data_IF_462228755481
#
_entry.id   IF_462228755481
#
_cell.length_a   1.000
_cell.length_b   1.000
_cell.length_c   1.000
_cell.angle_alpha   90.00
_cell.angle_beta   90.00
_cell.angle_gamma   90.00
#
_symmetry.space_group_name_H-M   'P 1'
#
loop_
_entity.id
_entity.type
_entity.pdbx_description
1 polymer ?
#
# COMPACT_ATOMS: atom_id res chain seq x y z
N UNK A 1 -7.21 11.30 12.34
CA UNK A 1 -6.04 10.93 12.86
C UNK A 1 -5.88 9.55 11.77
N UNK A 2 -4.36 9.85 10.63
CA UNK A 2 -3.85 8.58 10.06
C UNK A 2 -2.67 8.01 10.93
N UNK A 3 -2.55 6.84 10.71
CA UNK A 3 -1.27 6.06 11.32
C UNK A 3 -0.70 5.58 9.58
N UNK A 4 0.54 5.57 9.86
CA UNK A 4 1.77 5.17 8.75
C UNK A 4 1.96 4.64 9.61
N UNK A 5 2.05 2.65 8.89
CA UNK A 5 3.43 2.07 9.21
C UNK A 5 3.77 1.46 7.81
N UNK A 6 5.18 1.37 8.27
CA UNK A 6 6.18 0.88 7.27
C UNK A 6 6.76 -0.62 7.71
N UNK A 7 6.17 -2.00 7.35
CA UNK A 7 6.88 -3.14 7.92
C UNK A 7 7.37 -3.87 7.36
N UNK A 8 8.65 -3.93 8.14
CA UNK A 8 9.84 -4.88 7.20
C UNK A 8 9.69 -6.62 7.29
N UNK A 9 9.49 -7.20 6.46
CA UNK A 9 9.23 -8.92 6.71
C UNK A 9 10.77 -9.55 6.41
N UNK A 10 11.12 -10.33 6.86
CA UNK A 10 12.12 -11.69 6.94
C UNK A 10 12.69 -11.89 5.48
N UNK A 11 11.41 -12.14 4.71
CA UNK A 11 11.79 -12.51 3.59
C UNK A 11 12.09 -11.21 2.60
N UNK A 12 12.13 -10.39 2.90
CA UNK A 12 12.18 -9.34 2.14
C UNK A 12 10.73 -8.21 1.54
N UNK A 13 9.57 -8.97 2.23
CA UNK A 13 8.46 -8.19 1.71
C UNK A 13 8.36 -6.63 2.45
N UNK A 14 8.17 -5.94 2.10
CA UNK A 14 7.93 -4.53 2.60
C UNK A 14 6.42 -4.20 2.88
N UNK A 15 5.55 -3.68 3.73
CA UNK A 15 3.97 -3.01 3.54
C UNK A 15 3.75 -1.88 3.92
N UNK A 16 3.62 -1.29 2.64
CA UNK A 16 3.17 0.36 3.43
C UNK A 16 1.35 -0.08 4.05
N UNK A 17 1.29 0.06 5.21
CA UNK A 17 -0.27 0.48 5.51
C UNK A 17 -0.43 2.09 5.79
N UNK A 18 -2.00 1.93 5.77
CA UNK A 18 -2.49 3.11 6.41
C UNK A 18 -4.14 2.90 7.44
N UNK A 19 -3.57 3.45 8.32
CA UNK A 19 -4.81 3.54 8.92
C UNK A 19 -5.54 4.59 9.70
N UNK A 20 -7.24 4.95 9.39
CA UNK A 20 -8.07 6.14 9.78
C UNK A 20 -8.44 5.79 11.09
N UNK A 21 -8.27 6.47 11.83
CA UNK A 21 -9.12 6.93 13.19
C UNK A 21 -9.46 8.44 13.87
N UNK A 22 -9.74 8.57 14.86
CA UNK A 22 -10.30 9.86 15.08
C UNK A 22 -12.21 9.63 14.66
N UNK A 23 -12.23 11.35 14.50
CA UNK A 23 -13.68 12.25 14.47
C UNK A 23 -13.50 12.07 12.96
N UNK A 24 -15.16 11.69 12.40
CA UNK A 24 -15.77 11.78 11.32
C UNK A 24 -16.06 13.32 10.87
N UNK A 25 -15.58 13.59 9.49
CA UNK A 25 -16.20 15.02 8.98
C UNK A 25 -17.51 14.53 8.58
N UNK A 26 -19.10 14.86 9.62
CA UNK A 26 -19.97 14.73 9.51
C UNK A 26 -21.19 16.03 8.79
N UNK A 27 -22.26 15.38 8.32
CA UNK A 27 -23.04 17.16 8.25
C UNK A 27 -24.53 16.19 8.39
N UNK A 28 -25.33 17.23 8.93
CA UNK A 28 -26.18 17.92 9.18
C UNK A 28 -27.56 16.65 8.24
N UNK A 29 -27.32 15.87 9.12
CA UNK A 29 -29.34 14.54 8.66
C UNK A 29 -30.14 15.23 8.23
N UNK A 30 -30.34 14.91 7.40
CA UNK A 30 -32.06 14.88 6.56
C UNK A 30 -32.81 13.30 5.56
N UNK A 31 -33.96 13.27 5.94
CA UNK A 31 -34.67 12.21 5.53
C UNK A 31 -34.07 11.51 3.72
N UNK A 32 -34.18 12.88 2.99
CA UNK A 32 -33.40 13.09 1.94
C UNK A 32 -32.07 12.38 1.66
N UNK A 33 -30.96 12.41 2.61
CA UNK A 33 -29.91 11.88 2.92
C UNK A 33 -29.90 10.79 3.09
N UNK A 34 -30.97 9.91 2.94
CA UNK A 34 -30.54 8.39 3.36
C UNK A 34 -29.55 7.70 1.99
N UNK A 35 -29.59 7.96 0.95
CA UNK A 35 -28.68 7.50 -0.40
C UNK A 35 -26.98 7.96 -0.05
N UNK A 36 -26.88 8.86 0.68
CA UNK A 36 -25.59 9.08 0.86
C UNK A 36 -24.65 8.83 2.00
N UNK A 37 -25.04 8.14 2.98
CA UNK A 37 -24.51 7.47 3.88
C UNK A 37 -25.78 7.21 5.23
N UNK A 38 -25.44 7.33 6.47
CA UNK A 38 -26.26 6.68 7.64
C UNK A 38 -25.77 7.46 8.00
N UNK A 39 -26.44 8.38 9.25
CA UNK A 39 -26.21 8.96 10.36
C UNK A 39 -24.82 9.22 10.78
N UNK A 40 -23.56 9.09 10.36
CA UNK A 40 -22.01 9.14 10.46
C UNK A 40 -20.94 8.97 9.16
N UNK A 41 -19.96 9.44 9.56
CA UNK A 41 -18.85 9.99 8.05
C UNK A 41 -17.94 9.87 7.60
N UNK A 42 -17.20 10.25 6.65
CA UNK A 42 -15.97 9.59 6.04
C UNK A 42 -14.13 10.38 5.60
N UNK A 43 -13.43 9.69 5.06
CA UNK A 43 -11.85 10.03 4.11
C UNK A 43 -10.92 9.55 3.31
N UNK A 44 -10.07 9.49 2.75
CA UNK A 44 -9.31 8.78 2.01
C UNK A 44 -7.81 9.84 1.40
N UNK A 45 -6.41 8.63 1.23
CA UNK A 45 -5.04 9.29 0.99
C UNK A 45 -4.23 8.73 0.16
N UNK A 46 -2.80 8.92 0.16
CA UNK A 46 -1.84 8.48 -1.47
C UNK A 46 -0.75 8.48 -0.70
N UNK A 47 0.81 7.62 -1.20
CA UNK A 47 1.72 7.50 -1.39
C UNK A 47 2.70 7.48 -2.51
N UNK A 48 3.98 8.06 -2.62
CA UNK A 48 4.74 7.64 -3.60
C UNK A 48 5.90 6.66 -3.57
N UNK A 49 6.49 5.45 -4.44
CA UNK A 49 7.10 4.87 -4.12
C UNK A 49 8.26 5.19 -5.28
N UNK A 50 9.59 5.10 -5.34
CA UNK A 50 10.74 5.01 -6.06
C UNK A 50 11.05 3.71 -5.78
N UNK A 51 11.15 3.21 -6.57
CA UNK A 51 11.88 1.42 -6.52
C UNK A 51 12.88 1.53 -7.41
N UNK A 52 14.26 1.79 -7.28
CA UNK A 52 15.58 0.90 -7.90
C UNK A 52 16.05 -0.43 -8.29
N UNK A 53 15.16 -1.53 -8.81
CA UNK A 53 15.08 -2.81 -8.39
C UNK A 53 16.71 -3.06 -9.32
N UNK A 54 17.82 -3.24 -8.25
CA UNK A 54 19.01 -4.00 -8.82
C UNK A 54 19.54 -3.01 -9.77
N UNK A 55 19.28 -1.76 -9.51
CA UNK A 55 19.96 -0.64 -10.54
C UNK A 55 18.89 0.20 -10.82
N UNK A 56 18.68 1.54 -11.55
CA UNK A 56 17.81 2.40 -12.21
C UNK A 56 17.12 1.50 -13.26
N UNK A 57 17.42 1.04 -14.21
CA UNK A 57 17.06 0.71 -15.41
C UNK A 57 16.20 -0.42 -15.37
N UNK A 58 14.61 -0.03 -15.19
CA UNK A 58 13.61 -0.90 -15.29
C UNK A 58 12.19 -1.52 -15.76
N UNK A 59 11.60 -2.05 -15.96
CA UNK A 59 10.38 -2.58 -16.50
C UNK A 59 9.35 -2.88 -15.96
N UNK A 60 8.10 -2.20 -16.60
CA UNK A 60 6.52 -2.81 -15.82
C UNK A 60 6.06 -4.13 -16.23
N UNK A 61 6.51 -5.51 -15.20
CA UNK A 61 5.31 -6.67 -15.77
C UNK A 61 4.23 -6.72 -15.76
N UNK A 62 3.09 -6.60 -16.33
CA UNK A 62 1.90 -7.37 -15.94
C UNK A 62 1.58 -8.62 -16.29
N UNK A 63 1.08 -9.43 -15.58
CA UNK A 63 1.09 -10.89 -15.04
C UNK A 63 -0.29 -11.10 -15.19
N UNK A 64 -1.03 -11.96 -15.60
CA UNK A 64 -2.29 -11.95 -15.78
C UNK A 64 -2.12 -14.07 -16.10
N UNK A 65 -4.09 -14.24 -15.61
CA UNK A 65 -4.10 -15.28 -15.82
C UNK A 65 -5.37 -15.55 -16.58
N UNK A 66 -5.59 -16.54 -17.49
CA UNK A 66 -6.83 -17.08 -18.66
C UNK A 66 -7.31 -18.37 -18.70
N UNK A 67 -8.51 -18.67 -18.66
CA UNK A 67 -8.55 -20.40 -19.25
C UNK A 67 -8.22 -20.37 -20.90
N UNK A 68 -7.77 -21.92 -20.90
CA UNK A 68 -7.31 -21.93 -22.21
C UNK A 68 -7.98 -23.62 -22.31
N UNK A 69 -8.25 -24.22 -23.89
CA UNK A 69 -8.43 -25.49 -24.04
C UNK A 69 -7.24 -26.22 -24.67
N UNK A 70 -6.40 -27.55 -24.06
CA UNK A 70 -5.20 -27.54 -24.23
C UNK A 70 -5.90 -29.05 -24.46
N UNK A 71 -4.93 -30.17 -25.19
CA UNK A 71 -5.33 -31.25 -25.63
C UNK A 71 -3.56 -31.79 -24.92
N UNK A 72 -3.43 -32.81 -24.11
CA UNK A 72 -2.63 -33.24 -23.35
C UNK A 72 -2.54 -34.51 -23.76
N UNK A 73 -1.15 -35.10 -24.42
CA UNK A 73 -1.34 -36.16 -25.13
C UNK A 73 -0.95 -37.12 -24.05
N UNK A 74 -0.35 -37.22 -22.46
CA UNK A 74 -0.50 -38.08 -21.78
C UNK A 74 -1.49 -38.58 -20.89
N UNK A 75 -3.08 -37.65 -20.88
CA UNK A 75 -3.86 -38.39 -20.27
C UNK A 75 -4.48 -39.63 -21.17
N UNK A 76 -5.14 -40.24 -20.46
CA UNK A 76 -6.07 -41.21 -20.36
C UNK A 76 -7.27 -41.07 -21.11
N UNK A 77 -7.70 -42.12 -21.86
CA UNK A 77 -8.95 -41.80 -23.01
C UNK A 77 -9.95 -41.73 -22.29
N UNK A 78 -10.32 -42.51 -21.16
CA UNK A 78 -11.33 -42.62 -20.65
C UNK A 78 -11.98 -41.52 -19.88
N UNK A 79 -11.43 -39.85 -20.14
CA UNK A 79 -11.64 -38.76 -19.40
C UNK A 79 -11.55 -37.98 -20.59
N UNK A 80 -11.27 -38.70 -21.70
CA UNK A 80 -10.77 -37.56 -23.34
C UNK A 80 -9.20 -36.59 -22.53
N UNK A 81 -8.94 -36.63 -23.77
CA UNK A 81 -7.49 -35.37 -23.68
C UNK A 81 -7.26 -34.08 -23.57
N UNK A 82 -8.84 -33.88 -23.79
CA UNK A 82 -8.70 -31.87 -23.98
C UNK A 82 -9.29 -31.50 -22.40
N UNK A 83 -8.50 -31.08 -21.73
CA UNK A 83 -9.11 -29.96 -20.38
C UNK A 83 -9.42 -28.80 -20.69
N UNK A 84 -9.80 -28.19 -20.10
CA UNK A 84 -9.86 -26.87 -19.35
C UNK A 84 -8.76 -26.51 -18.38
N UNK A 85 -7.49 -25.38 -18.65
CA UNK A 85 -6.50 -25.24 -17.79
C UNK A 85 -6.71 -23.27 -17.43
N UNK A 86 -5.98 -23.11 -16.51
CA UNK A 86 -5.13 -22.24 -16.48
C UNK A 86 -4.24 -22.00 -16.94
N UNK A 87 -3.63 -20.52 -18.19
CA UNK A 87 -2.51 -19.95 -18.71
C UNK A 87 -2.39 -19.14 -17.96
N UNK A 88 -1.41 -18.81 -17.65
CA UNK A 88 -0.35 -17.57 -17.01
C UNK A 88 0.43 -16.68 -18.25
N UNK A 89 -0.02 -15.26 -18.44
CA UNK A 89 0.55 -14.61 -19.73
C UNK A 89 1.44 -13.51 -18.56
N UNK A 90 2.67 -13.35 -19.63
CA UNK A 90 3.67 -12.14 -18.63
C UNK A 90 3.75 -11.57 -19.63
N UNK A 91 3.50 -10.02 -19.76
CA UNK A 91 3.91 -8.89 -21.08
C UNK A 91 4.75 -7.52 -19.88
N UNK A 92 5.39 -7.28 -21.22
CA UNK A 92 5.84 -5.87 -20.43
C UNK A 92 5.21 -4.56 -21.12
N UNK A 93 4.82 -4.00 -20.17
CA UNK A 93 4.08 -2.28 -20.54
C UNK A 93 5.10 -1.81 -21.18
N UNK A 94 4.65 -1.13 -22.55
CA UNK A 94 5.99 -1.06 -23.12
C UNK A 94 6.19 1.13 -23.11
N UNK A 95 4.96 1.48 -22.64
CA UNK A 95 4.67 2.86 -22.12
C UNK A 95 4.32 3.40 -21.46
N UNK A 96 3.77 4.82 -21.29
CA UNK A 96 3.33 5.07 -20.08
C UNK A 96 1.52 5.63 -20.94
N UNK A 97 1.10 5.68 -21.57
CA UNK A 97 -0.27 5.60 -22.25
C UNK A 97 -0.93 4.22 -21.26
N UNK A 98 -0.57 3.20 -21.15
CA UNK A 98 -0.68 1.95 -20.93
C UNK A 98 -0.43 1.63 -19.24
N UNK A 99 -0.32 2.67 -18.79
CA UNK A 99 0.52 2.73 -16.98
C UNK A 99 -0.55 3.25 -16.20
N UNK A 100 -1.59 3.67 -16.56
CA UNK A 100 -2.56 4.24 -15.18
C UNK A 100 -3.25 2.69 -15.21
N UNK A 101 -3.03 2.35 -14.27
CA UNK A 101 -3.91 0.93 -13.87
C UNK A 101 -4.01 0.61 -12.52
N UNK A 102 -5.31 -0.59 -13.01
CA UNK A 102 -6.59 -0.94 -12.10
C UNK A 102 -6.05 -2.35 -11.55
N UNK A 103 -5.98 -2.48 -10.12
CA UNK A 103 -5.77 -4.71 -9.62
C UNK A 103 -6.92 -5.22 -11.01
N UNK A 104 -6.27 -5.79 -11.36
CA UNK A 104 -7.22 -7.24 -12.25
C UNK A 104 -8.72 -7.60 -11.11
N UNK A 105 -9.57 -7.93 -12.16
CA UNK A 105 -10.64 -8.16 -11.21
C UNK A 105 -9.96 -9.66 -10.52
N UNK A 106 -10.59 -10.09 -9.46
CA UNK A 106 -10.68 -11.84 -9.00
C UNK A 106 -9.11 -11.48 -8.52
N UNK A 107 -8.16 -10.46 -9.07
CA UNK A 107 -6.60 -10.67 -8.65
C UNK A 107 -5.73 -11.29 -9.44
N UNK A 108 -6.74 -11.66 -10.51
CA UNK A 108 -5.76 -12.65 -11.85
C UNK A 108 -4.99 -12.20 -12.59
N UNK A 109 -3.90 -11.75 -11.83
CA UNK A 109 -2.39 -11.14 -12.25
C UNK A 109 -2.39 -10.13 -10.98
N UNK A 110 -1.15 -9.19 -11.49
CA UNK A 110 -0.69 -8.17 -10.87
C UNK A 110 0.53 -7.75 -11.72
N UNK A 111 1.02 -6.71 -11.23
CA UNK A 111 1.95 -5.68 -11.61
C UNK A 111 3.33 -6.16 -10.76
N UNK A 112 4.81 -6.02 -11.34
CA UNK A 112 6.00 -5.67 -10.87
C UNK A 112 6.89 -4.72 -11.75
N UNK A 113 7.56 -4.60 -10.86
CA UNK A 113 9.00 -3.95 -11.48
C UNK A 113 9.99 -4.86 -11.42
N UNK A 114 10.22 -4.74 -13.09
CA UNK A 114 11.80 -5.66 -12.90
C UNK A 114 12.83 -5.08 -13.46
N UNK A 115 14.01 -6.10 -13.42
CA UNK A 115 15.11 -5.77 -13.94
C UNK A 115 15.42 -6.66 -14.94
N UNK A 116 15.32 -6.36 -16.53
CA UNK A 116 15.69 -7.55 -17.60
C UNK A 116 17.00 -7.33 -17.49
N UNK A 117 18.25 -7.52 -17.36
CA UNK A 117 19.02 -7.40 -17.76
C UNK A 117 19.91 -7.88 -16.43
N UNK A 118 19.53 -7.96 -15.04
CA UNK A 118 19.68 -8.68 -14.09
C UNK A 118 18.90 -9.78 -13.70
N UNK A 119 18.99 -11.13 -14.35
CA UNK A 119 18.21 -12.39 -13.79
C UNK A 119 18.94 -12.77 -13.08
N UNK A 120 17.92 -13.66 -12.31
CA UNK A 120 18.58 -14.52 -10.86
C UNK A 120 19.41 -15.76 -11.74
N UNK A 121 19.55 -16.70 -10.52
CA UNK A 121 20.27 -17.86 -11.27
C UNK A 121 19.68 -18.86 -12.69
N UNK A 122 18.39 -18.57 -12.21
CA UNK A 122 17.17 -19.21 -12.90
C UNK A 122 16.97 -18.61 -14.45
N UNK A 123 17.78 -17.22 -14.59
CA UNK A 123 17.61 -16.79 -15.91
C UNK A 123 16.21 -16.01 -16.03
N UNK A 124 15.35 -15.69 -15.03
CA UNK A 124 14.73 -14.84 -14.56
C UNK A 124 14.57 -13.04 -14.18
N UNK A 125 14.09 -12.64 -14.67
CA UNK A 125 14.23 -11.27 -14.25
C UNK A 125 14.38 -10.78 -12.74
N UNK A 126 14.88 -10.58 -12.23
CA UNK A 126 14.54 -10.13 -10.59
C UNK A 126 13.37 -8.60 -10.40
N UNK A 127 12.39 -8.99 -9.90
CA UNK A 127 11.68 -7.82 -9.34
C UNK A 127 11.22 -7.98 -8.28
N UNK A 128 10.62 -6.62 -7.86
CA UNK A 128 9.36 -6.49 -6.68
C UNK A 128 7.96 -6.51 -7.62
N UNK A 129 7.32 -7.42 -6.98
CA UNK A 129 5.58 -7.37 -7.01
C UNK A 129 5.14 -6.27 -6.51
N UNK A 130 4.03 -5.75 -6.96
CA UNK A 130 3.21 -4.89 -6.35
C UNK A 130 2.12 -5.37 -5.80
N UNK A 131 1.82 -6.04 -4.86
CA UNK A 131 0.62 -6.66 -4.52
C UNK A 131 -0.48 -6.17 -3.76
N UNK A 132 -1.65 -6.01 -3.93
CA UNK A 132 -2.80 -5.52 -2.98
C UNK A 132 -2.43 -5.99 -1.36
N UNK A 133 -3.05 -5.13 -0.92
CA UNK A 133 -3.17 -5.46 0.48
C UNK A 133 -4.73 -5.35 0.84
N UNK A 134 -5.19 -4.49 2.26
CA UNK A 134 -6.23 -4.05 2.52
C UNK A 134 -7.16 -3.20 1.96
N UNK A 135 -8.22 -2.90 1.44
CA UNK A 135 -8.86 -1.83 0.72
C UNK A 135 -8.23 -1.69 -0.67
N UNK A 136 -7.94 -2.30 -1.32
CA UNK A 136 -7.45 -1.94 -2.63
C UNK A 136 -8.33 -1.52 -3.79
N UNK A 137 -8.57 -0.11 -3.22
CA UNK A 137 -9.44 0.62 -4.02
C UNK A 137 -9.17 2.06 -4.56
N UNK A 138 -9.76 2.41 -5.50
CA UNK A 138 -9.63 3.58 -6.27
C UNK A 138 -11.25 4.46 -5.61
N UNK A 139 -10.72 5.94 -6.34
CA UNK A 139 -12.31 6.77 -6.15
C UNK A 139 -13.43 6.41 -7.45
N UNK A 140 -14.55 6.20 -6.80
CA UNK A 140 -15.21 5.80 -7.34
C UNK A 140 -16.28 7.13 -8.39
N UNK A 141 -15.75 8.45 -8.05
CA UNK A 141 -16.11 9.93 -8.44
C UNK A 141 -15.68 10.23 -9.45
N UNK A 142 -16.03 10.36 -10.98
CA UNK A 142 -15.25 10.35 -12.37
C UNK A 142 -16.23 11.80 -12.54
N UNK A 143 -15.33 13.04 -13.33
CA UNK A 143 -15.80 13.76 -13.58
C UNK A 143 -16.70 14.88 -12.70
N UNK A 144 -16.24 14.91 -11.48
CA UNK A 144 -16.42 15.89 -10.51
C UNK A 144 -15.81 17.29 -10.71
N UNK A 145 -16.22 18.31 -10.78
CA UNK A 145 -16.01 19.70 -10.81
C UNK A 145 -15.11 20.29 -9.96
N UNK A 146 -15.40 19.62 -8.69
CA UNK A 146 -14.36 19.51 -7.23
C UNK A 146 -13.17 18.63 -7.78
N UNK A 147 -13.04 18.04 -8.30
CA UNK A 147 -11.69 16.92 -8.50
C UNK A 147 -11.62 16.88 -9.74
N UNK A 148 -11.79 17.75 -10.94
CA UNK A 148 -11.36 17.88 -12.21
C UNK A 148 -9.58 17.40 -12.34
N UNK A 149 -9.12 17.99 -12.06
CA UNK A 149 -6.91 17.22 -12.69
C UNK A 149 -6.67 17.94 -11.29
N UNK A 150 -7.18 18.07 -10.02
CA UNK A 150 -6.04 18.55 -9.10
C UNK A 150 -5.98 17.26 -8.34
N UNK A 151 -6.61 16.16 -8.35
CA UNK A 151 -6.77 14.70 -8.17
C UNK A 151 -7.39 13.75 -8.79
N UNK A 152 -6.76 13.67 -10.01
CA UNK A 152 -7.03 12.81 -11.32
C UNK A 152 -5.97 11.81 -10.78
N UNK A 153 -4.87 11.91 -10.44
CA UNK A 153 -4.36 10.07 -9.58
C UNK A 153 -5.29 9.30 -8.76
N UNK A 154 -6.40 9.49 -8.52
CA UNK A 154 -7.22 9.03 -7.79
C UNK A 154 -8.08 8.02 -8.38
N UNK A 155 -8.01 8.01 -9.49
CA UNK A 155 -8.98 7.08 -10.83
C UNK A 155 -8.03 5.62 -10.95
N UNK A 156 -7.46 5.45 -10.07
CA UNK A 156 -6.50 4.37 -10.74
C UNK A 156 -6.04 3.69 -9.38
N UNK A 157 -5.54 2.25 -9.10
CA UNK A 157 -4.94 1.61 -7.80
C UNK A 157 -3.66 2.29 -7.92
N UNK A 158 -2.92 2.34 -8.92
CA UNK A 158 -1.71 2.56 -9.37
C UNK A 158 -1.12 3.39 -10.70
N UNK A 159 -0.29 3.85 -10.79
CA UNK A 159 0.06 3.92 -12.14
C UNK A 159 1.73 4.61 -12.19
N UNK A 160 2.51 3.57 -13.44
CA UNK A 160 4.09 4.21 -14.03
C UNK A 160 4.38 4.87 -14.61
N UNK A 161 5.35 6.25 -14.22
CA UNK A 161 6.13 6.87 -14.95
C UNK A 161 7.72 6.70 -15.41
N UNK A 162 8.15 7.31 -16.18
CA UNK A 162 9.59 7.42 -16.20
C UNK A 162 9.99 8.45 -15.22
N UNK A 163 11.16 8.49 -14.32
CA UNK A 163 11.62 9.12 -13.28
C UNK A 163 12.08 10.35 -13.87
N UNK A 164 11.58 12.07 -13.00
CA UNK A 164 12.02 12.81 -13.44
C UNK A 164 12.05 13.68 -11.88
N UNK A 165 13.51 14.88 -12.36
CA UNK A 165 13.39 15.31 -11.31
C UNK A 165 12.53 16.82 -11.37
N UNK A 166 11.85 16.92 -12.29
CA UNK A 166 10.89 18.10 -12.29
C UNK A 166 9.59 17.15 -12.12
N UNK A 167 9.17 16.10 -11.54
CA UNK A 167 8.34 15.95 -10.94
C UNK A 167 8.29 15.21 -9.49
N UNK A 168 8.58 15.93 -8.75
CA UNK A 168 9.31 15.14 -6.98
C UNK A 168 7.84 14.93 -6.56
N UNK A 169 6.71 15.44 -6.73
CA UNK A 169 5.00 14.65 -6.05
C UNK A 169 4.26 15.12 -7.14
N UNK A 170 2.83 14.20 -7.10
CA UNK A 170 1.87 14.21 -7.56
C UNK A 170 0.53 14.68 -7.40
N UNK A 171 1.35 15.81 -6.22
CA UNK A 171 0.05 17.12 -5.86
C UNK A 171 0.76 17.74 -4.84
N UNK A 172 0.20 19.22 -4.61
CA UNK A 172 0.89 20.24 -4.13
C UNK A 172 -0.25 20.67 -2.83
N UNK A 173 0.06 21.39 -1.38
CA UNK A 173 -0.61 22.06 -0.62
C UNK A 173 -1.25 22.54 -1.78
N UNK A 174 -1.16 23.50 -2.41
CA UNK A 174 -2.20 24.25 -3.25
C UNK A 174 -3.40 23.79 -4.40
N UNK A 175 -3.03 22.56 -4.98
CA UNK A 175 -4.00 21.42 -5.66
C UNK A 175 -5.21 21.72 -5.09
N UNK A 176 -5.83 21.51 -3.67
CA UNK A 176 -7.40 21.22 -3.93
C UNK A 176 -8.11 23.00 -3.69
N UNK A 177 -7.31 23.61 -3.67
CA UNK A 177 -8.23 25.26 -3.74
C UNK A 177 -8.15 25.28 -6.24
N UNK A 178 -7.74 24.34 -6.63
CA UNK A 178 -7.46 24.48 -7.89
C UNK A 178 -7.61 23.66 -8.92
N UNK A 179 -9.15 23.19 -8.72
CA UNK A 179 -9.05 21.81 -9.21
C UNK A 179 -9.45 21.80 -11.08
N UNK A 180 -9.55 22.67 -11.98
CA UNK A 180 -9.33 23.04 -13.23
C UNK A 180 -8.09 23.33 -13.59
N UNK A 181 -6.95 23.89 -12.47
CA UNK A 181 -5.59 24.40 -12.98
C UNK A 181 -4.88 24.08 -12.01
N UNK A 182 -4.52 23.05 -11.53
CA UNK A 182 -3.67 22.50 -10.38
C UNK A 182 -2.19 23.19 -10.60
N UNK A 183 -1.24 23.04 -9.40
CA UNK A 183 -0.07 23.75 -9.57
C UNK A 183 0.70 22.54 -9.98
N UNK A 184 0.61 20.70 -9.46
CA UNK A 184 0.50 19.87 -10.21
C UNK A 184 -0.59 19.20 -10.76
N UNK A 185 -0.61 19.08 -12.22
CA UNK A 185 -1.19 17.95 -12.82
C UNK A 185 -0.48 16.78 -13.11
N UNK A 186 -1.00 15.75 -12.04
CA UNK A 186 -0.33 14.33 -12.43
C UNK A 186 -0.75 13.59 -13.71
N UNK A 187 -2.14 13.62 -14.46
CA UNK A 187 -1.99 13.91 -15.78
C UNK A 187 -0.90 13.86 -17.02
N UNK A 188 -0.29 14.96 -16.54
CA UNK A 188 0.78 15.35 -17.43
C UNK A 188 2.38 14.62 -17.52
N UNK A 189 2.09 13.63 -16.41
CA UNK A 189 3.47 12.85 -16.02
C UNK A 189 3.49 11.86 -17.25
N UNK A 190 2.43 11.58 -17.76
CA UNK A 190 2.29 10.64 -18.96
C UNK A 190 2.07 11.28 -20.07
N UNK A 191 3.41 11.13 -20.83
CA UNK A 191 3.52 12.09 -21.89
C UNK A 191 3.98 10.60 -22.85
N UNK A 192 3.74 9.55 -22.88
CA UNK A 192 3.84 8.55 -24.05
C UNK A 192 5.07 7.79 -23.97
N UNK A 193 6.62 8.13 -22.68
CA UNK A 193 7.52 7.65 -22.63
C UNK A 193 7.21 6.25 -22.65
N UNK A 194 9.04 5.76 -22.76
CA UNK A 194 9.30 4.23 -23.01
C UNK A 194 9.49 3.72 -21.18
N UNK A 195 8.78 2.79 -20.95
CA UNK A 195 8.89 2.22 -19.79
C UNK A 195 9.73 1.07 -20.19
N UNK A 196 10.83 0.84 -20.97
CA UNK A 196 11.41 -0.60 -21.42
C UNK A 196 13.16 -0.13 -20.71
N UNK A 197 13.53 -0.59 -19.56
CA UNK A 197 14.48 -0.67 -18.86
C UNK A 197 15.21 0.90 -18.77
N UNK A 198 14.12 1.84 -18.44
CA UNK A 198 14.54 2.89 -17.81
C UNK A 198 14.15 3.34 -16.11
N UNK A 199 14.66 4.53 -15.69
CA UNK A 199 14.33 4.70 -14.25
C UNK A 199 12.93 4.93 -13.90
N UNK A 200 12.04 4.25 -13.25
CA UNK A 200 10.33 4.14 -13.07
C UNK A 200 10.19 4.34 -11.68
N UNK A 201 8.84 5.30 -11.29
CA UNK A 201 8.59 5.46 -10.37
C UNK A 201 7.23 4.92 -10.29
N UNK A 202 6.39 4.12 -9.09
CA UNK A 202 5.29 3.70 -9.07
C UNK A 202 4.80 4.52 -8.41
N UNK A 203 3.29 4.78 -8.84
CA UNK A 203 2.96 6.09 -7.89
C UNK A 203 1.52 5.21 -7.09
N UNK A 204 1.32 4.43 -6.20
CA UNK A 204 0.54 3.79 -4.94
C UNK A 204 -0.56 4.35 -4.87
N UNK A 205 -1.96 3.87 -4.90
CA UNK A 205 -3.21 4.66 -3.73
C UNK A 205 -3.20 3.67 -3.14
N UNK A 206 -3.75 4.58 -2.06
CA UNK A 206 -4.30 3.27 -0.95
C UNK A 206 -5.19 4.44 -0.51
N UNK A 207 -6.44 3.87 0.01
CA UNK A 207 -7.41 4.30 0.29
C UNK A 207 -8.79 3.38 0.91
N UNK A 208 -9.79 3.82 1.33
CA UNK A 208 -11.10 3.28 1.72
C UNK A 208 -12.23 3.78 1.11
N UNK A 209 -13.43 2.84 0.68
CA UNK A 209 -14.81 3.51 0.86
C UNK A 209 -15.11 3.25 2.09
N UNK A 210 -14.83 4.56 2.85
CA UNK A 210 -15.59 4.22 4.48
C UNK A 210 -17.37 4.71 3.98
N UNK A 211 -17.72 3.50 4.59
CA UNK A 211 -19.38 3.69 4.79
C UNK A 211 -19.52 3.41 6.54
N UNK A 212 -19.86 4.50 7.07
CA UNK A 212 -19.56 4.83 8.80
C UNK A 212 -20.72 3.53 8.77
N UNK A 213 -20.52 3.44 10.46
CA UNK A 213 -21.78 2.96 10.73
C UNK A 213 -21.50 3.37 12.68
N UNK A 214 -22.74 3.13 13.11
CA UNK A 214 -22.57 3.77 14.69
C UNK A 214 -21.89 3.33 15.53
N UNK A 215 -20.93 2.12 15.24
CA UNK A 215 -19.44 1.89 15.75
C UNK A 215 -18.17 2.80 15.09
N UNK A 216 -18.29 3.80 14.19
CA UNK A 216 -17.26 4.71 14.14
C UNK A 216 -17.59 5.91 14.79
N UNK A 217 -18.73 5.79 16.16
CA UNK A 217 -18.60 6.96 16.95
C UNK A 217 -18.47 6.20 18.17
N UNK A 218 -17.40 7.34 19.19
CA UNK A 218 -16.87 8.42 18.79
C UNK A 218 -15.85 8.37 17.95
N UNK A 219 -14.66 7.70 17.78
CA UNK A 219 -14.32 7.58 16.66
C UNK A 219 -14.26 6.03 16.05
N UNK A 220 -13.41 6.49 14.86
CA UNK A 220 -13.55 5.62 13.74
C UNK A 220 -12.33 4.45 14.16
N UNK A 221 -12.55 3.31 13.81
CA UNK A 221 -11.57 1.91 13.98
C UNK A 221 -10.53 1.73 13.28
N UNK A 222 -9.00 1.91 14.11
CA UNK A 222 -8.06 1.63 12.86
C UNK A 222 -8.25 0.16 12.01
N UNK A 223 -8.48 -0.76 12.76
CA UNK A 223 -9.01 -2.22 11.81
C UNK A 223 -9.63 -2.10 10.91
N UNK A 224 -10.69 -1.99 10.87
CA UNK A 224 -11.50 -1.67 9.67
C UNK A 224 -11.22 -0.90 8.50
N UNK A 225 -10.90 0.65 8.99
CA UNK A 225 -10.65 1.76 8.39
C UNK A 225 -9.26 1.74 7.92
N UNK A 226 -8.58 0.84 7.27
CA UNK A 226 -7.15 0.14 7.02
C UNK A 226 -6.89 0.16 5.36
N UNK A 227 -5.80 0.47 4.79
CA UNK A 227 -5.50 0.34 3.08
C UNK A 227 -3.95 0.25 3.62
N UNK A 228 -3.51 -0.88 2.64
CA UNK A 228 -2.44 -1.49 2.48
C UNK A 228 -2.21 -1.60 1.30
N UNK A 229 -0.54 -1.87 0.44
CA UNK A 229 -0.32 -2.85 -0.23
C UNK A 229 1.11 -2.96 0.46
N UNK A 230 1.29 -4.31 -0.81
CA UNK A 230 2.86 -5.01 -0.13
C UNK A 230 3.69 -4.83 -1.29
N UNK A 231 5.12 -4.51 -0.98
CA UNK A 231 6.46 -4.98 -2.08
C UNK A 231 7.00 -6.38 -1.78
N UNK A 232 6.76 -7.04 -2.88
CA UNK A 232 7.30 -8.42 -2.44
C UNK A 232 8.40 -8.55 -3.49
N UNK A 233 9.38 -9.26 -2.81
CA UNK A 233 10.34 -9.56 -3.89
C UNK A 233 9.76 -10.86 -4.84
N UNK A 234 10.22 -10.75 -6.24
CA UNK A 234 9.37 -11.47 -7.28
C UNK A 234 10.67 -11.76 -7.91
N UNK A 235 11.39 -13.39 -7.57
CA UNK A 235 12.61 -13.65 -8.32
C UNK A 235 14.00 -12.51 -8.37
N UNK A 236 13.44 -11.90 -7.22
CA UNK A 236 15.02 -11.11 -7.24
C UNK A 236 15.82 -11.53 -6.08
N UNK A 237 15.49 -12.66 -5.58
CA UNK A 237 16.50 -13.79 -4.77
C UNK A 237 16.68 -15.26 -5.56
N UNK A 238 17.62 -16.08 -5.43
CA UNK A 238 17.49 -17.15 -6.08
C UNK A 238 16.50 -18.27 -5.24
N UNK A 239 16.19 -17.66 -4.13
CA UNK A 239 15.83 -18.84 -3.00
C UNK A 239 15.17 -17.60 -1.68
N UNK A 240 14.16 -18.26 -0.68
CA UNK A 240 13.70 -17.53 0.17
C UNK A 240 14.59 -17.33 1.16
N UNK A 241 15.17 -15.96 1.01
CA UNK A 241 16.17 -15.26 2.26
C UNK A 241 15.88 -15.54 3.36
N UNK A 242 14.42 -15.81 4.07
CA UNK A 242 14.00 -15.49 5.31
C UNK A 242 14.70 -17.48 6.08
N UNK A 243 15.20 -18.32 5.04
CA UNK A 243 16.08 -19.61 5.45
C UNK A 243 16.95 -19.54 6.22
N UNK A 244 17.37 -18.16 6.49
CA UNK A 244 19.04 -17.65 6.88
C UNK A 244 18.34 -17.65 8.52
N UNK A 245 17.36 -17.15 8.50
CA UNK A 245 16.98 -16.73 9.23
C UNK A 245 17.72 -18.06 10.86
N UNK A 246 18.29 -17.39 12.15
CA UNK A 246 18.44 -18.53 13.17
C UNK A 246 17.34 -18.72 13.72
N UNK A 247 15.98 -17.83 14.05
CA UNK A 247 14.80 -18.56 14.64
C UNK A 247 14.01 -19.59 14.48
N UNK A 248 14.28 -20.04 13.17
CA UNK A 248 13.53 -21.42 12.83
C UNK A 248 13.79 -22.81 13.70
N UNK A 249 12.93 -23.59 13.53
CA UNK A 249 12.86 -24.66 14.55
C UNK A 249 12.77 -26.00 13.60
N UNK A 250 13.75 -26.68 13.47
CA UNK A 250 13.39 -28.06 12.51
C UNK A 250 13.38 -29.21 12.91
N UNK A 251 12.16 -29.70 13.23
CA UNK A 251 11.85 -31.07 13.61
C UNK A 251 12.37 -32.04 12.65
N UNK A 252 12.70 -32.92 13.62
CA UNK A 252 12.93 -34.69 12.90
C UNK A 252 12.15 -35.78 13.26
N UNK A 253 12.04 -36.28 12.39
CA UNK A 253 11.17 -37.47 12.86
C UNK A 253 11.93 -38.48 13.65
N UNK A 254 10.83 -38.80 14.92
CA UNK A 254 11.25 -39.88 15.81
C UNK A 254 11.63 -41.36 14.70
N UNK A 255 12.63 -42.00 15.29
CA UNK A 255 13.18 -43.16 14.70
C UNK A 255 12.22 -44.55 14.86
N UNK A 256 11.43 -44.51 16.38
CA UNK A 256 10.91 -45.55 16.95
C UNK A 256 9.10 -44.56 17.00
N UNK A 257 8.36 -45.60 16.49
CA UNK A 257 7.12 -44.92 16.77
C UNK A 257 6.38 -44.66 18.33
N UNK A 258 6.16 -43.80 18.60
CA UNK A 258 5.91 -43.63 19.62
C UNK A 258 7.27 -42.12 20.89
N UNK A 259 8.02 -42.10 19.97
CA UNK A 259 9.06 -41.29 20.93
C UNK A 259 8.54 -39.84 20.12
N UNK A 260 9.54 -38.58 21.08
CA UNK A 260 9.03 -37.71 20.63
C UNK A 260 9.84 -37.20 19.65
N UNK A 261 9.25 -35.96 18.84
CA UNK A 261 10.45 -35.27 17.56
C UNK A 261 11.84 -34.50 18.50
N UNK A 262 12.65 -34.89 17.74
CA UNK A 262 13.89 -34.00 18.08
C UNK A 262 14.06 -33.13 17.18
N UNK A 263 14.82 -31.56 17.43
CA UNK A 263 14.28 -30.22 17.00
C UNK A 263 16.61 -29.89 17.00
N UNK A 264 16.44 -28.96 15.99
CA UNK A 264 17.47 -28.11 16.39
C UNK A 264 16.62 -26.30 15.96
N UNK A 265 16.88 -25.86 16.98
CA UNK A 265 16.94 -24.30 17.10
C UNK A 265 17.94 -23.43 16.67
N UNK A 266 19.44 -24.07 16.02
CA UNK A 266 20.20 -23.02 15.85
C UNK A 266 21.01 -22.77 17.12
N UNK A 267 20.56 -22.70 18.04
CA UNK A 267 20.96 -22.13 19.59
C UNK A 267 20.36 -21.17 19.81
N UNK A 268 19.09 -20.86 19.57
CA UNK A 268 18.47 -19.49 19.51
C UNK A 268 17.21 -20.23 20.22
N UNK A 269 18.08 -20.06 22.20
CA UNK A 269 16.96 -20.58 23.50
C UNK A 269 16.49 -19.49 23.63
N UNK A 270 15.28 -19.26 24.12
CA UNK A 270 14.55 -18.73 24.75
C UNK A 270 15.42 -18.60 26.04
N UNK A 271 15.01 -17.44 26.40
CA UNK A 271 15.77 -16.66 27.55
C UNK A 271 14.48 -16.48 28.58
N UNK A 272 14.88 -17.29 29.42
CA UNK A 272 14.54 -17.32 31.11
C UNK A 272 14.96 -15.66 32.05
N UNK A 273 14.45 -14.67 31.42
CA UNK A 273 14.61 -13.55 32.34
C UNK A 273 13.66 -12.59 32.01
N UNK A 274 13.10 -11.66 33.13
CA UNK A 274 12.01 -11.10 33.40
C UNK A 274 12.89 -9.69 33.01
N UNK A 275 12.18 -9.19 31.64
CA UNK A 275 12.64 -7.38 31.60
C UNK A 275 12.85 -6.65 32.30
N UNK A 276 13.34 -5.69 32.45
CA UNK A 276 13.68 -4.60 32.94
C UNK A 276 11.75 -3.67 33.30
N UNK A 277 12.06 -3.42 34.68
CA UNK A 277 10.15 -2.54 34.02
C UNK A 277 10.46 -1.45 33.11
N UNK A 278 9.03 -1.50 31.92
CA UNK A 278 9.57 -0.45 31.17
C UNK A 278 9.49 1.03 32.15
N UNK A 279 9.79 2.05 32.11
CA UNK A 279 9.77 3.14 32.14
C UNK A 279 8.19 3.96 32.07
N UNK A 280 7.79 4.35 33.56
CA UNK A 280 6.28 4.77 33.70
C UNK A 280 6.22 5.54 32.63
N UNK A 281 4.79 5.70 31.80
CA UNK A 281 4.21 6.37 31.02
C UNK A 281 4.14 7.47 31.36
N UNK A 282 4.71 8.42 30.00
CA UNK A 282 5.17 9.93 30.25
C UNK A 282 4.65 10.48 28.79
N UNK A 283 3.71 11.68 29.09
CA UNK A 283 2.79 12.74 27.96
C UNK A 283 3.54 13.94 27.99
N UNK A 284 4.28 14.33 27.61
CA UNK A 284 4.93 15.64 26.94
C UNK A 284 3.95 16.20 25.93
N UNK A 285 3.71 17.92 26.47
CA UNK A 285 3.02 18.54 25.62
C UNK A 285 3.94 19.12 24.51
N UNK A 286 4.14 19.60 23.26
CA UNK A 286 5.26 20.68 22.47
C UNK A 286 5.51 22.26 23.45
N UNK A 287 6.99 22.12 23.24
CA UNK A 287 7.33 22.88 23.77
C UNK A 287 6.97 24.33 23.07
N UNK A 288 5.64 25.25 23.50
CA UNK A 288 5.69 26.41 22.56
C UNK A 288 6.48 27.48 23.17
N UNK A 289 6.96 28.50 21.76
CA UNK A 289 7.64 29.33 22.35
C UNK A 289 6.62 31.32 21.26
N UNK A 290 7.07 31.63 22.11
CA UNK A 290 6.24 32.92 21.97
C UNK A 290 6.87 33.87 20.54
N UNK A 291 6.30 34.37 19.64
CA UNK A 291 7.16 35.04 18.50
C UNK A 291 8.10 35.65 18.68
N UNK A 292 8.67 35.93 19.83
CA UNK A 292 10.37 36.71 20.10
C UNK A 292 11.32 35.01 19.99
N UNK A 293 10.67 34.27 20.43
CA UNK A 293 11.59 32.71 20.69
C UNK A 293 11.59 32.51 21.68
N UNK A 294 10.85 33.22 22.84
CA UNK A 294 11.17 32.39 24.14
C UNK A 294 10.17 31.48 24.33
N UNK A 295 10.43 30.56 25.73
CA UNK A 295 9.87 29.04 25.83
C UNK A 295 8.51 29.95 26.57
N UNK A 296 7.28 29.73 25.69
CA UNK A 296 5.75 30.07 26.65
C UNK A 296 5.51 29.44 27.69
N UNK A 297 5.17 29.58 29.11
CA UNK A 297 4.90 28.61 29.57
C UNK A 297 3.32 27.93 29.55
N UNK A 298 3.50 26.40 29.86
CA UNK A 298 1.67 25.57 29.58
C UNK A 298 0.79 26.46 29.64
N UNK A 299 0.25 26.65 28.96
CA UNK A 299 -1.55 26.91 29.06
C UNK A 299 -2.08 25.80 29.59
N UNK A 300 -3.54 26.67 29.82
CA UNK A 300 -4.47 25.19 30.57
C UNK A 300 -4.62 24.31 29.48
N UNK A 301 -4.57 23.08 30.18
CA UNK A 301 -4.84 21.71 29.08
C UNK A 301 -5.89 21.77 27.84
N UNK A 302 -6.71 22.83 27.80
CA UNK A 302 -7.65 23.33 26.77
C UNK A 302 -7.24 24.01 25.74
N UNK A 303 -6.88 24.72 26.61
CA UNK A 303 -5.54 25.84 24.98
C UNK A 303 -4.44 25.54 24.35
N UNK A 304 -3.88 23.89 25.35
CA UNK A 304 -2.27 23.27 24.69
C UNK A 304 -3.48 22.34 23.89
N UNK A 305 -4.64 21.73 23.87
CA UNK A 305 -5.22 20.71 23.04
C UNK A 305 -5.57 21.89 22.03
N UNK A 306 -6.20 22.69 21.90
CA UNK A 306 -6.72 23.54 21.16
C UNK A 306 -5.38 23.83 20.11
N UNK A 307 -4.30 24.19 20.02
CA UNK A 307 -3.08 24.52 19.66
C UNK A 307 -2.49 23.13 19.01
N UNK A 308 -2.33 21.55 19.67
CA UNK A 308 -2.20 20.37 18.76
C UNK A 308 -2.97 20.33 18.35
N UNK A 309 -4.46 20.50 17.59
CA UNK A 309 -5.58 20.58 16.96
C UNK A 309 -5.68 21.61 15.89
N UNK A 310 -4.65 22.47 15.94
CA UNK A 310 -4.90 23.71 15.61
C UNK A 310 -5.29 23.65 13.74
N UNK A 311 -4.63 22.54 12.95
CA UNK A 311 -4.88 22.52 11.61
C UNK A 311 -5.71 21.20 11.32
N UNK A 312 -6.88 20.78 12.35
CA UNK A 312 -7.86 19.67 12.08
C UNK A 312 -9.19 20.18 12.72
N UNK A 313 -9.36 21.36 13.33
CA UNK A 313 -10.60 22.34 13.75
C UNK A 313 -11.04 23.40 12.43
N UNK A 314 -11.92 23.00 11.39
CA UNK A 314 -12.90 24.10 10.96
C UNK A 314 -13.68 24.73 12.02
N UNK A 315 -14.06 25.99 11.90
CA UNK A 315 -14.71 26.71 13.32
C UNK A 315 -15.74 26.81 11.75
N UNK A 316 -16.67 25.66 11.85
CA UNK A 316 -18.03 26.25 11.13
C UNK A 316 -18.65 27.20 12.81
N UNK A 317 -18.73 28.83 12.36
CA UNK A 317 -19.86 29.26 12.85
C UNK A 317 -21.50 29.39 12.12
N UNK A 318 -22.36 28.69 13.19
CA UNK A 318 -23.85 28.86 13.14
C UNK A 318 -24.34 29.95 12.37
#
# INVERSE_FOLDING_TARGET
MLVFDYILQLDGTIEVRVSASGYLQAGFWEPSQKAYGTQIRDTTTRVQVDLDIAGTENSLLHTSTSQETVTQPWYDEDWGQTVIQQKITREYVANEDDAKLKYPVNFQGGYAIVNRDQPNKWSTPRGYSIHPGFSPVHNTVVGSKRLEHNADWARYNLAVSVRKDSEPSSSSMWNANLPGAPVVDFSKFFDGESLNQTDLVAWINVGTHHLPAAEDAPNTRTNTATSSFYLTPLNYFDHDISIDSTNAILLSVPKNPGDPFTFDDYGVRPAVCVPEAPAPFEYSTPTLHDRTGNVKPPSNMEETRRLAEMYHRIPMEL
#
